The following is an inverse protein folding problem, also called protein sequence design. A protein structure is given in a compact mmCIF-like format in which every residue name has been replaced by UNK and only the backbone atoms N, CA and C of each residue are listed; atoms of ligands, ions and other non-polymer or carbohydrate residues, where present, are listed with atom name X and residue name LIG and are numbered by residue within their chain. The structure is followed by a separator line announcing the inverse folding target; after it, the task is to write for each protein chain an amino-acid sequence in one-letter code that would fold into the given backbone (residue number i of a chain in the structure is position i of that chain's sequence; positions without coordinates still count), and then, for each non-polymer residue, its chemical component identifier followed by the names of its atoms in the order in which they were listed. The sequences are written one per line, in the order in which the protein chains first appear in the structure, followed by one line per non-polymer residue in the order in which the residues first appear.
data_IF_546007914386
#
_entry.id   IF_546007914386
#
_cell.length_a   1.000
_cell.length_b   1.000
_cell.length_c   1.000
_cell.angle_alpha   90.00
_cell.angle_beta   90.00
_cell.angle_gamma   90.00
#
_symmetry.space_group_name_H-M   'P 1'
#
loop_
_entity.id
_entity.type
_entity.pdbx_description
1 polymer ?
#
# COMPACT_ATOMS: atom_id res chain seq x y z
N UNK A 1 23.73 -11.13 10.89
CA UNK A 1 22.18 -10.64 11.74
C UNK A 1 20.91 -10.62 10.93
N UNK A 2 20.88 -10.88 9.50
CA UNK A 2 19.48 -10.86 9.07
C UNK A 2 18.95 -13.11 8.64
N UNK A 3 19.96 -13.62 9.10
CA UNK A 3 19.76 -14.87 8.65
C UNK A 3 18.94 -16.10 9.41
N UNK A 4 17.97 -15.18 10.36
CA UNK A 4 16.79 -15.78 10.83
C UNK A 4 15.94 -15.30 10.78
N UNK A 5 15.23 -14.35 9.59
CA UNK A 5 13.84 -13.94 9.07
C UNK A 5 13.41 -15.17 8.39
N UNK A 6 12.56 -16.18 8.18
CA UNK A 6 11.99 -16.84 7.30
C UNK A 6 12.17 -16.20 6.18
N UNK A 7 12.54 -16.79 4.95
CA UNK A 7 12.07 -16.86 3.67
C UNK A 7 10.28 -17.18 3.07
N UNK A 8 9.99 -17.88 3.89
CA UNK A 8 8.38 -18.18 4.04
C UNK A 8 7.42 -17.13 4.29
N UNK A 9 8.08 -16.32 4.78
CA UNK A 9 6.86 -14.80 5.13
C UNK A 9 6.46 -14.40 4.36
N UNK A 10 5.00 -13.78 4.71
CA UNK A 10 4.69 -13.07 3.47
C UNK A 10 5.50 -11.66 3.09
N UNK A 11 5.93 -11.15 2.18
CA UNK A 11 6.64 -10.37 1.60
C UNK A 11 6.78 -8.73 2.57
N UNK A 12 5.57 -8.36 3.01
CA UNK A 12 5.34 -7.04 4.03
C UNK A 12 6.12 -7.60 5.31
N UNK A 13 6.19 -8.25 5.62
CA UNK A 13 5.95 -8.86 7.19
C UNK A 13 7.33 -9.41 7.08
N UNK A 14 7.88 -9.76 6.40
CA UNK A 14 9.43 -9.88 6.04
C UNK A 14 10.60 -8.98 5.98
N UNK A 15 9.58 -7.83 5.23
CA UNK A 15 10.81 -6.74 5.22
C UNK A 15 10.52 -5.80 6.09
N UNK A 16 9.47 -5.97 6.85
CA UNK A 16 8.98 -5.81 8.46
C UNK A 16 10.13 -6.09 9.57
N UNK A 17 10.39 -7.28 9.83
CA UNK A 17 11.36 -8.19 10.41
C UNK A 17 12.65 -7.69 9.99
N UNK A 18 12.95 -7.50 8.47
CA UNK A 18 14.41 -7.61 8.28
C UNK A 18 15.15 -5.94 8.45
N UNK A 19 13.75 -4.99 8.42
CA UNK A 19 13.87 -3.96 8.99
C UNK A 19 14.03 -3.52 10.56
N UNK A 20 13.36 -4.45 11.22
CA UNK A 20 12.97 -4.18 12.75
C UNK A 20 14.70 -4.72 12.98
N UNK A 21 15.31 -5.82 12.47
CA UNK A 21 16.55 -6.26 13.48
C UNK A 21 17.72 -4.92 12.05
N UNK A 22 17.52 -4.65 11.34
CA UNK A 22 18.77 -3.54 11.26
C UNK A 22 18.40 -2.18 11.85
N UNK A 23 17.29 -2.22 12.44
CA UNK A 23 17.43 -0.66 13.43
C UNK A 23 17.68 -1.25 14.75
N UNK A 24 17.37 -2.62 15.23
CA UNK A 24 18.11 -3.10 16.82
C UNK A 24 19.70 -3.18 16.71
N UNK A 25 20.27 -3.32 15.31
CA UNK A 25 21.91 -2.95 14.99
C UNK A 25 22.47 -0.95 15.41
N UNK A 26 21.16 -0.81 15.09
CA UNK A 26 21.37 1.29 15.47
C UNK A 26 21.51 1.43 14.08
N UNK A 27 21.17 1.03 12.46
CA UNK A 27 20.90 1.64 11.42
C UNK A 27 19.25 1.49 11.40
N UNK A 28 18.34 2.87 11.92
CA UNK A 28 17.55 3.45 11.75
C UNK A 28 17.39 5.23 11.41
N UNK A 29 15.81 5.27 11.30
CA UNK A 29 15.87 6.52 11.32
C UNK A 29 15.55 7.26 12.91
N UNK A 30 16.41 8.64 13.07
CA UNK A 30 15.59 9.12 14.00
C UNK A 30 14.55 10.21 14.38
N UNK A 31 14.51 10.42 13.25
CA UNK A 31 12.63 11.59 12.70
C UNK A 31 12.08 11.04 11.58
N UNK A 32 10.66 11.15 12.28
CA UNK A 32 9.74 11.31 11.47
C UNK A 32 9.52 11.92 9.86
N UNK A 33 10.39 13.12 10.21
CA UNK A 33 10.65 13.88 9.25
C UNK A 33 11.63 13.14 8.23
N UNK A 34 12.65 12.03 8.41
CA UNK A 34 13.45 11.83 7.36
C UNK A 34 12.96 10.29 7.03
N UNK A 35 12.44 9.94 7.31
CA UNK A 35 11.42 8.66 6.81
C UNK A 35 10.68 9.36 5.77
N UNK A 36 9.53 10.27 5.95
CA UNK A 36 8.75 11.10 5.17
C UNK A 36 9.24 11.21 4.05
N UNK A 37 10.72 12.06 4.17
CA UNK A 37 11.84 12.89 2.90
C UNK A 37 12.13 11.49 2.44
N UNK A 38 12.73 10.21 2.67
CA UNK A 38 12.84 9.53 1.60
C UNK A 38 11.69 8.84 0.95
N UNK A 39 10.73 9.00 1.54
CA UNK A 39 9.42 8.55 0.99
C UNK A 39 8.92 9.62 -0.24
N UNK A 40 9.41 10.98 -0.30
CA UNK A 40 8.85 11.85 -1.47
C UNK A 40 10.52 11.82 -2.53
N UNK A 41 11.23 10.91 -2.18
CA UNK A 41 12.46 10.85 -3.09
C UNK A 41 12.44 9.41 -3.59
N UNK A 42 12.13 8.46 -3.26
CA UNK A 42 11.48 6.82 -3.84
C UNK A 42 10.05 7.54 -4.91
N UNK A 43 9.17 8.21 -4.04
CA UNK A 43 8.49 8.99 -5.14
C UNK A 43 8.84 9.54 -6.11
N UNK A 44 9.66 10.32 -6.10
CA UNK A 44 10.05 10.89 -7.60
C UNK A 44 10.64 10.25 -8.69
N UNK A 45 11.53 9.10 -7.88
CA UNK A 45 12.23 8.40 -8.51
C UNK A 45 11.27 7.23 -9.80
N UNK A 46 10.21 6.80 -8.89
CA UNK A 46 9.57 6.42 -9.68
C UNK A 46 8.40 7.21 -10.72
N UNK A 47 8.18 8.73 -10.78
CA UNK A 47 7.99 10.01 -11.69
C UNK A 47 8.66 10.06 -12.63
N UNK A 48 10.32 10.03 -12.58
CA UNK A 48 11.37 10.04 -13.48
C UNK A 48 11.36 9.02 -14.39
N UNK A 49 11.16 7.70 -13.61
CA UNK A 49 11.23 6.45 -14.54
C UNK A 49 10.29 6.03 -15.43
N UNK A 50 8.79 6.66 -15.22
CA UNK A 50 7.82 6.60 -15.77
C UNK A 50 7.96 7.66 -17.38
N UNK A 51 8.52 9.08 -17.16
CA UNK A 51 8.73 9.86 -17.72
C UNK A 51 9.75 9.60 -18.68
N UNK A 52 10.84 8.48 -18.34
CA UNK A 52 11.43 7.91 -19.30
C UNK A 52 11.26 6.76 -19.91
N UNK A 53 10.28 6.50 -19.61
CA UNK A 53 9.83 5.08 -20.00
C UNK A 53 10.50 4.05 -19.77
N UNK A 54 11.39 4.10 -18.71
CA UNK A 54 12.62 3.03 -18.83
C UNK A 54 12.00 2.24 -17.24
N UNK A 55 11.66 1.14 -17.86
CA UNK A 55 10.61 -0.28 -17.00
C UNK A 55 11.71 -0.73 -16.29
N UNK A 56 12.40 -0.74 -16.44
CA UNK A 56 13.63 -1.81 -15.43
C UNK A 56 14.43 -0.54 -14.58
N UNK A 57 14.03 0.77 -14.66
CA UNK A 57 13.89 2.00 -13.47
C UNK A 57 12.66 1.77 -12.74
N UNK A 58 11.28 1.69 -13.35
CA UNK A 58 10.20 1.52 -12.79
C UNK A 58 10.06 0.77 -12.02
N UNK A 59 10.51 -1.17 -12.07
CA UNK A 59 10.49 -1.99 -11.58
C UNK A 59 11.35 -2.04 -10.26
N UNK A 60 12.71 -1.58 -10.35
CA UNK A 60 13.66 -0.86 -9.13
C UNK A 60 12.94 -0.18 -7.98
N UNK A 61 12.19 1.46 -8.35
CA UNK A 61 11.71 2.68 -7.81
C UNK A 61 10.43 2.09 -7.48
N UNK A 62 9.62 0.87 -7.71
CA UNK A 62 8.15 0.57 -7.32
C UNK A 62 8.76 -0.24 -5.88
N UNK A 63 9.52 -0.87 -6.22
CA UNK A 63 10.31 -2.26 -5.32
C UNK A 63 10.44 -1.20 -3.73
N UNK A 64 11.08 -0.28 -4.30
CA UNK A 64 11.82 0.87 -3.06
C UNK A 64 10.71 1.76 -2.19
N UNK A 65 9.81 2.03 -3.16
CA UNK A 65 8.85 2.60 -2.31
C UNK A 65 7.64 2.14 -1.65
N UNK A 66 7.78 0.83 -1.85
CA UNK A 66 7.08 -0.77 -1.07
C UNK A 66 7.85 -1.09 0.11
N UNK A 67 8.99 -0.83 -0.07
CA UNK A 67 10.18 -1.14 1.08
C UNK A 67 10.13 -0.16 1.61
N UNK A 68 9.93 1.03 1.56
CA UNK A 68 10.13 2.57 2.26
C UNK A 68 8.90 2.73 3.12
N UNK A 69 7.34 2.13 2.41
CA UNK A 69 6.15 2.11 2.72
C UNK A 69 6.17 1.05 4.41
N UNK A 70 6.41 0.04 3.74
CA UNK A 70 6.71 -0.92 5.10
C UNK A 70 7.53 0.16 6.28
N UNK A 71 8.56 0.50 6.07
CA UNK A 71 9.91 1.14 7.05
C UNK A 71 8.88 2.39 7.73
N UNK A 72 8.14 3.00 6.88
CA UNK A 72 7.34 3.83 7.89
C UNK A 72 6.11 3.60 8.51
N UNK A 73 5.54 2.84 8.33
CA UNK A 73 4.69 1.48 9.18
C UNK A 73 5.15 0.83 10.32
N UNK A 74 6.44 0.50 10.24
CA UNK A 74 7.47 -0.14 11.34
C UNK A 74 8.09 1.16 12.07
N UNK A 75 8.22 2.20 11.29
CA UNK A 75 9.09 3.34 12.27
C UNK A 75 7.79 3.86 13.25
N UNK A 76 6.55 3.70 13.00
CA UNK A 76 5.31 4.60 14.08
C UNK A 76 4.66 3.09 14.89
N UNK A 77 5.37 2.36 14.85
CA UNK A 77 5.12 1.11 15.52
C UNK A 77 3.86 0.41 15.39
N UNK A 78 3.94 0.52 13.61
CA UNK A 78 2.34 -0.51 13.46
C UNK A 78 2.92 -1.73 12.06
N UNK A 79 2.60 -2.55 12.61
CA UNK A 79 2.71 -3.75 11.33
C UNK A 79 1.95 -3.47 9.99
N UNK A 80 2.80 -3.66 8.81
CA UNK A 80 2.20 -3.06 7.28
C UNK A 80 1.41 -3.96 6.84
N UNK A 81 1.73 -5.49 7.21
CA UNK A 81 1.00 -6.57 6.59
C UNK A 81 -0.69 -6.48 7.08
N UNK A 82 -0.47 -6.24 8.74
CA UNK A 82 -2.18 -5.93 9.54
C UNK A 82 -2.97 -4.75 8.42
N UNK A 83 -2.40 -3.85 8.54
CA UNK A 83 -2.63 -2.39 7.78
C UNK A 83 -3.07 -2.95 6.29
N UNK A 84 -2.49 -3.31 5.81
CA UNK A 84 -2.61 -3.60 4.36
C UNK A 84 -4.19 -4.48 4.16
N UNK A 85 -3.95 -6.15 5.07
CA UNK A 85 -4.95 -6.87 5.22
C UNK A 85 -6.01 -6.24 5.74
N UNK A 86 -6.16 -4.99 6.49
CA UNK A 86 -7.67 -4.23 6.90
C UNK A 86 -7.97 -3.59 5.75
N UNK A 87 -6.84 -2.87 5.10
CA UNK A 87 -7.50 -2.00 4.09
C UNK A 87 -8.13 -2.90 2.98
N UNK A 88 -7.42 -4.00 3.08
CA UNK A 88 -8.36 -4.87 1.75
C UNK A 88 -9.84 -5.04 1.63
N UNK A 89 -9.35 -5.85 3.33
CA UNK A 89 -11.41 -6.38 3.78
C UNK A 89 -12.52 -5.38 3.92
N UNK A 90 -11.93 -3.89 3.98
CA UNK A 90 -12.63 -2.35 3.70
C UNK A 90 -12.92 -2.50 2.48
N UNK A 91 -11.73 -2.53 1.75
CA UNK A 91 -11.86 -2.50 0.03
C UNK A 91 -13.38 -3.42 -0.49
N UNK A 92 -13.14 -5.14 0.14
CA UNK A 92 -13.77 -5.95 -0.45
C UNK A 92 -14.89 -6.14 0.09
N UNK A 93 -15.49 -5.36 0.86
CA UNK A 93 -16.56 -5.09 1.33
C UNK A 93 -17.35 -3.95 0.95
N UNK A 94 -16.62 -2.93 0.59
CA UNK A 94 -17.26 -1.40 0.03
C UNK A 94 -17.67 -2.18 -1.40
N UNK A 95 -16.36 -2.44 -1.82
CA UNK A 95 -16.96 -3.16 -3.66
C UNK A 95 -18.30 -4.46 -3.78
N UNK A 96 -18.27 -4.91 -2.85
CA UNK A 96 -19.40 -6.26 -2.85
C UNK A 96 -21.14 -5.01 -2.35
N UNK A 97 -20.67 -3.90 -1.63
CA UNK A 97 -21.68 -3.06 -1.28
C UNK A 97 -22.40 -2.14 -2.78
N UNK A 98 -20.99 -2.01 -3.58
CA UNK A 98 -21.25 -1.39 -4.49
C UNK A 98 -22.19 -2.42 -6.04
N UNK A 99 -21.42 -3.39 -5.78
CA UNK A 99 -22.14 -4.55 -6.86
C UNK A 99 -23.40 -4.85 -6.46
N UNK A 100 -23.81 -4.73 -5.16
CA UNK A 100 -25.59 -4.44 -4.82
C UNK A 100 -26.45 -3.39 -5.13
N UNK A 101 -25.40 -2.19 -4.81
CA UNK A 101 -26.37 -1.51 -5.28
C UNK A 101 -26.63 -1.16 -6.73
N UNK A 102 -25.53 -1.21 -7.91
CA UNK A 102 -25.54 -1.39 -9.14
C UNK A 102 -26.91 -2.64 -9.47
N UNK A 103 -26.79 -3.64 -8.97
CA UNK A 103 -27.74 -4.51 -9.22
C UNK A 103 -28.92 -4.12 -8.72
N UNK A 104 -29.41 -3.67 -7.66
CA UNK A 104 -30.54 -3.15 -6.99
C UNK A 104 -31.09 -1.83 -7.86
N UNK A 105 -30.44 -1.41 -8.72
CA UNK A 105 -30.50 -0.33 -9.65
C UNK A 105 -30.88 -0.47 -11.02
N UNK A 106 -30.99 -2.07 -11.20
CA UNK A 106 -31.30 -2.79 -12.65
C UNK A 106 -30.08 -3.49 -13.39
N UNK A 107 -28.43 -2.04 -12.91
CA UNK A 107 -27.41 -2.60 -13.45
C UNK A 107 -26.79 -3.47 -13.73
N UNK A 108 -25.65 -3.88 -14.53
CA UNK A 108 -25.11 -4.83 -14.52
C UNK A 108 -23.55 -4.05 -14.28
N UNK A 109 -22.59 -4.85 -12.87
CA UNK A 109 -21.28 -3.75 -12.74
C UNK A 109 -20.21 -3.80 -14.07
N UNK A 110 -20.19 -4.80 -14.71
CA UNK A 110 -19.81 -4.25 -16.09
C UNK A 110 -20.06 -3.56 -16.93
N UNK A 111 -21.43 -3.10 -17.25
CA UNK A 111 -21.81 -2.21 -18.11
C UNK A 111 -21.78 -0.66 -17.48
N UNK A 112 -21.32 -0.83 -16.10
CA UNK A 112 -21.51 0.40 -15.70
C UNK A 112 -20.45 1.17 -15.71
N UNK A 113 -20.70 2.67 -16.55
CA UNK A 113 -19.56 3.66 -16.27
C UNK A 113 -19.02 3.66 -14.84
N UNK A 114 -17.75 4.34 -15.29
CA UNK A 114 -16.87 4.70 -14.36
C UNK A 114 -17.33 5.98 -13.26
N UNK A 115 -17.95 6.41 -13.61
CA UNK A 115 -18.38 8.17 -13.01
C UNK A 115 -19.80 7.32 -12.11
N UNK A 116 -20.18 6.46 -12.53
CA UNK A 116 -21.07 5.76 -12.12
C UNK A 116 -20.86 4.88 -10.93
N UNK A 117 -20.09 4.50 -10.97
CA UNK A 117 -19.34 3.25 -9.96
C UNK A 117 -18.96 4.37 -8.72
N UNK A 118 -18.59 5.69 -9.32
CA UNK A 118 -18.03 6.04 -8.15
C UNK A 118 -18.84 6.85 -7.64
N UNK A 119 -19.94 7.26 -8.31
CA UNK A 119 -21.28 7.49 -7.41
C UNK A 119 -21.99 6.65 -6.60
N UNK A 120 -21.79 5.01 -7.04
CA UNK A 120 -22.06 4.26 -5.59
C UNK A 120 -21.07 4.02 -4.50
N UNK A 121 -19.86 4.23 -5.17
CA UNK A 121 -18.57 4.04 -3.91
C UNK A 121 -18.65 5.20 -2.89
N UNK A 122 -18.92 6.41 -3.21
CA UNK A 122 -19.05 7.09 -2.66
C UNK A 122 -20.33 7.13 -1.71
N UNK A 123 -21.16 7.00 -2.00
CA UNK A 123 -22.88 6.69 -1.09
C UNK A 123 -22.23 5.24 -0.25
N UNK A 124 -21.67 4.24 -0.23
CA UNK A 124 -21.52 2.93 0.18
C UNK A 124 -20.67 3.39 1.33
N UNK A 125 -19.59 4.69 1.04
CA UNK A 125 -18.47 4.95 1.96
C UNK A 125 -19.36 5.90 2.81
N UNK A 126 -20.22 6.90 2.38
CA UNK A 126 -21.04 7.89 3.27
C UNK A 126 -21.86 6.80 4.13
N UNK A 127 -22.48 5.28 3.69
CA UNK A 127 -23.07 4.80 4.44
C UNK A 127 -22.08 4.12 5.87
N UNK A 128 -21.00 3.86 5.92
CA UNK A 128 -20.54 2.90 6.54
C UNK A 128 -19.41 4.19 7.92
N UNK A 129 -20.03 5.57 7.47
CA UNK A 129 -18.96 6.46 8.32
C UNK A 129 -20.23 7.04 9.60
#
# INVERSE_FOLDING_TARGET
MLAGVPKSLPALLRAHEVQKRAARAGFDWERAKDVLDKLEEELAEVRDAVAAQNERALREELGDLLFNGVNICRFFGFNAEELLRENVRKFERRFAAVEQRVLAAGGVLRDTAADELELHWAAVKKAEK
#
